data_IF_208985900521
#
_entry.id   IF_208985900521
#
_cell.length_a   1.000
_cell.length_b   1.000
_cell.length_c   1.000
_cell.angle_alpha   90.00
_cell.angle_beta   90.00
_cell.angle_gamma   90.00
#
_symmetry.space_group_name_H-M   'P 1'
#
loop_
_entity.id
_entity.type
_entity.pdbx_description
1 polymer ?
#
# COMPACT_ATOMS: atom_id res chain seq x y z
N UNK A 1 10.82 17.18 -17.82
CA UNK A 1 10.36 17.17 -16.45
C UNK A 1 9.97 16.22 -16.13
N UNK A 2 9.34 15.35 -16.45
CA UNK A 2 8.37 13.73 -16.29
C UNK A 2 9.19 12.62 -15.60
N UNK A 3 10.58 13.12 -15.91
CA UNK A 3 11.43 11.74 -16.13
C UNK A 3 12.21 11.05 -14.68
N UNK A 4 11.65 12.31 -13.82
CA UNK A 4 12.75 12.01 -12.37
C UNK A 4 12.01 11.12 -11.20
N UNK A 5 10.61 10.90 -11.08
CA UNK A 5 9.77 10.29 -10.30
C UNK A 5 9.49 8.64 -10.93
N UNK A 6 10.00 8.32 -11.92
CA UNK A 6 9.59 6.91 -11.70
C UNK A 6 10.68 6.40 -10.79
N UNK A 7 10.13 5.52 -9.79
CA UNK A 7 10.93 4.49 -8.79
C UNK A 7 11.41 3.64 -9.87
N UNK A 8 12.67 3.29 -9.31
CA UNK A 8 13.70 2.19 -10.04
C UNK A 8 12.73 1.18 -9.88
N UNK A 9 12.05 0.44 -10.80
CA UNK A 9 11.15 -0.44 -10.63
C UNK A 9 12.05 -1.71 -10.49
N UNK A 10 11.55 -2.22 -9.19
CA UNK A 10 12.52 -2.96 -8.78
C UNK A 10 12.19 -4.41 -9.20
N UNK A 11 13.02 -5.20 -9.77
CA UNK A 11 12.23 -6.26 -10.50
C UNK A 11 12.07 -7.37 -9.29
N UNK A 12 11.07 -7.57 -9.46
CA UNK A 12 10.42 -8.51 -8.49
C UNK A 12 10.72 -9.76 -8.43
N UNK A 13 11.70 -10.11 -7.95
CA UNK A 13 12.05 -11.78 -7.83
C UNK A 13 11.05 -12.49 -7.50
N UNK A 14 9.92 -12.58 -6.57
CA UNK A 14 9.34 -13.11 -6.34
C UNK A 14 8.42 -12.79 -7.79
N UNK A 15 7.43 -12.29 -8.89
CA UNK A 15 6.79 -11.94 -9.49
C UNK A 15 7.63 -12.72 -10.63
N UNK A 16 8.83 -12.95 -11.18
CA UNK A 16 9.55 -13.85 -11.55
C UNK A 16 9.70 -15.06 -11.55
N UNK A 17 9.62 -15.35 -10.54
CA UNK A 17 9.26 -17.06 -9.54
C UNK A 17 7.71 -17.51 -9.58
N UNK A 18 6.68 -16.71 -9.22
CA UNK A 18 5.53 -17.09 -9.01
C UNK A 18 4.82 -16.49 -9.35
N UNK A 19 4.79 -15.43 -10.73
CA UNK A 19 3.89 -14.74 -11.44
C UNK A 19 2.99 -14.09 -10.53
N UNK A 20 2.93 -13.59 -8.88
CA UNK A 20 2.34 -12.92 -8.10
C UNK A 20 3.13 -11.59 -7.73
N UNK A 21 2.67 -10.67 -7.71
CA UNK A 21 3.38 -9.11 -7.22
C UNK A 21 3.34 -8.79 -5.98
N UNK A 22 4.08 -9.16 -4.93
CA UNK A 22 4.55 -9.00 -3.56
C UNK A 22 4.25 -8.34 -3.19
N UNK A 23 3.27 -7.80 -1.95
CA UNK A 23 2.15 -6.74 -1.32
C UNK A 23 3.58 -5.61 -1.44
N UNK A 24 4.89 -5.48 -1.33
CA UNK A 24 5.92 -4.67 -1.27
C UNK A 24 5.88 -4.10 -2.60
N UNK A 25 5.84 -4.74 -3.78
CA UNK A 25 5.90 -4.04 -5.17
C UNK A 25 4.86 -3.91 -5.90
N UNK A 26 3.54 -4.28 -5.33
CA UNK A 26 2.48 -3.75 -5.48
C UNK A 26 1.86 -1.84 -4.88
N UNK A 27 2.68 -1.83 -3.83
CA UNK A 27 2.82 -0.53 -3.05
C UNK A 27 3.68 0.12 -3.78
N UNK A 28 4.26 -0.18 -4.35
CA UNK A 28 5.37 0.75 -5.35
C UNK A 28 4.84 1.12 -6.51
N UNK A 29 4.29 0.40 -7.35
CA UNK A 29 3.31 0.76 -8.58
C UNK A 29 2.47 1.11 -8.72
N UNK A 30 1.66 0.54 -7.16
CA UNK A 30 0.05 1.80 -7.13
C UNK A 30 0.79 2.84 -6.95
N UNK A 31 1.52 3.22 -5.94
CA UNK A 31 1.68 4.39 -5.64
C UNK A 31 2.61 5.53 -6.92
N UNK A 32 2.74 4.94 -8.12
CA UNK A 32 3.61 5.15 -9.69
C UNK A 32 2.03 5.58 -10.19
N UNK A 33 0.56 4.81 -10.31
CA UNK A 33 -0.45 5.17 -10.46
C UNK A 33 -0.49 6.65 -9.85
N UNK A 34 -0.71 6.70 -8.86
CA UNK A 34 -1.41 8.07 -7.84
C UNK A 34 -0.56 8.81 -8.24
N UNK A 35 0.74 9.02 -8.55
CA UNK A 35 1.64 10.35 -9.04
C UNK A 35 1.14 10.83 -10.22
N UNK A 36 0.89 9.50 -11.11
CA UNK A 36 1.18 9.96 -12.91
C UNK A 36 -0.78 10.33 -12.96
N UNK A 37 -1.35 10.12 -11.95
CA UNK A 37 -3.06 10.83 -12.07
C UNK A 37 -3.65 9.43 -12.50
N UNK A 38 -3.79 8.07 -12.02
CA UNK A 38 -4.46 7.22 -12.65
C UNK A 38 -5.11 6.39 -11.14
N UNK A 39 -5.62 7.35 -10.26
CA UNK A 39 -6.31 7.06 -8.91
C UNK A 39 -7.40 5.88 -8.83
N UNK A 40 -7.81 5.42 -10.12
CA UNK A 40 -8.70 4.10 -10.17
C UNK A 40 -7.63 3.09 -10.57
N UNK A 41 -6.97 3.16 -11.66
CA UNK A 41 -5.89 1.68 -11.40
C UNK A 41 -4.94 1.80 -10.23
N UNK A 42 -4.17 2.81 -9.79
CA UNK A 42 -3.43 2.47 -8.32
C UNK A 42 -4.73 1.90 -7.26
N UNK A 43 -5.80 2.38 -7.31
CA UNK A 43 -6.32 1.55 -5.96
C UNK A 43 -6.94 0.23 -6.32
N UNK A 44 -7.30 0.11 -7.65
CA UNK A 44 -7.89 -1.50 -8.13
C UNK A 44 -6.72 -2.25 -8.04
N UNK A 45 -5.30 -1.91 -8.11
CA UNK A 45 -3.91 -2.64 -8.25
C UNK A 45 -3.66 -2.92 -6.61
N UNK A 46 -3.79 -1.93 -5.90
CA UNK A 46 -3.61 -1.78 -4.56
C UNK A 46 -4.25 -1.04 -3.61
N UNK A 47 -5.50 -1.73 -2.81
CA UNK A 47 -7.08 -1.03 -2.33
C UNK A 47 -6.47 -0.80 -1.16
N UNK A 48 -4.82 -1.14 -0.88
CA UNK A 48 -4.56 -1.40 0.70
C UNK A 48 -3.92 0.48 1.06
N UNK A 49 -3.44 1.01 -0.22
CA UNK A 49 -3.10 2.29 -0.22
C UNK A 49 -3.36 3.12 0.20
N UNK A 50 -4.36 3.40 0.10
CA UNK A 50 -5.53 4.91 1.14
C UNK A 50 -5.33 4.18 2.54
N UNK A 51 -6.02 3.50 2.87
CA UNK A 51 -5.82 2.95 4.37
C UNK A 51 -4.40 2.89 4.99
N UNK A 52 -3.19 2.74 4.06
CA UNK A 52 -1.78 2.57 4.59
C UNK A 52 -1.23 3.92 4.35
N UNK A 53 -2.12 4.98 3.67
CA UNK A 53 -1.87 6.39 3.81
C UNK A 53 -2.42 7.20 4.98
N UNK A 54 -3.96 6.96 5.56
CA UNK A 54 -4.47 7.01 6.41
C UNK A 54 -3.72 6.87 8.16
N UNK A 55 -3.20 5.54 7.62
CA UNK A 55 -2.82 4.77 9.45
C UNK A 55 -1.32 5.52 9.33
N UNK A 56 -0.25 6.14 8.31
CA UNK A 56 0.66 6.54 8.11
C UNK A 56 0.76 8.44 8.81
N UNK A 57 -0.99 8.92 8.21
CA UNK A 57 -0.97 10.21 9.10
C UNK A 57 -1.43 9.75 10.49
N UNK A 58 -2.53 8.96 10.62
CA UNK A 58 -2.45 8.56 12.38
C UNK A 58 -1.19 8.56 12.70
N UNK A 59 -0.53 7.69 12.55
CA UNK A 59 1.43 7.54 13.28
C UNK A 59 1.88 8.71 13.20
N UNK A 60 1.86 9.57 12.61
CA UNK A 60 2.29 11.04 12.13
C UNK A 60 1.65 12.11 13.68
N UNK A 61 0.51 11.90 13.70
CA UNK A 61 0.15 12.70 14.55
C UNK A 61 0.39 11.59 15.88
N UNK A 62 0.23 10.61 15.98
CA UNK A 62 0.25 10.07 17.59
C UNK A 62 2.02 10.21 17.69
N UNK A 63 3.39 10.62 16.74
CA UNK A 63 4.19 10.52 17.60
C UNK A 63 4.35 12.66 17.65
N UNK A 64 3.48 13.28 17.40
CA UNK A 64 3.06 14.78 18.04
C UNK A 64 2.51 14.82 19.12
N UNK A 65 1.46 13.93 19.09
CA UNK A 65 0.28 13.97 20.21
C UNK A 65 0.60 13.28 21.21
N UNK A 66 1.81 12.42 21.28
CA UNK A 66 1.14 11.07 21.58
C UNK A 66 0.47 11.26 23.05
N UNK A 67 -1.22 10.14 22.64
CA UNK A 67 -2.28 9.87 23.45
C UNK A 67 -2.80 8.47 23.27
N UNK A 68 -3.15 8.09 23.97
CA UNK A 68 -4.17 6.78 24.48
C UNK A 68 -5.13 6.61 23.65
N UNK A 69 -5.86 7.45 23.04
CA UNK A 69 -7.05 7.71 21.91
C UNK A 69 -6.02 7.43 20.49
N UNK A 70 -4.98 8.39 20.53
CA UNK A 70 -4.27 8.23 19.12
C UNK A 70 -3.81 6.92 18.91
N UNK A 71 -3.07 5.97 19.86
CA UNK A 71 -2.65 4.78 19.77
C UNK A 71 -3.81 3.82 19.49
N UNK A 72 -5.10 3.89 20.07
CA UNK A 72 -5.97 2.88 19.72
C UNK A 72 -6.39 3.13 18.44
N UNK A 73 -6.31 4.54 18.13
CA UNK A 73 -7.15 4.80 16.73
C UNK A 73 -5.95 4.02 15.70
N UNK A 74 -4.69 4.03 15.99
CA UNK A 74 -3.08 4.13 15.07
C UNK A 74 -3.75 2.31 15.04
N UNK A 75 -3.45 1.25 16.24
CA UNK A 75 -4.47 0.00 16.07
C UNK A 75 -5.10 -0.51 15.49
N UNK A 76 -6.14 0.20 14.85
CA UNK A 76 -7.35 -0.07 14.96
C UNK A 76 -7.22 0.24 13.30
N UNK A 77 -6.54 0.93 12.79
CA UNK A 77 -6.61 1.78 10.99
C UNK A 77 -5.14 0.93 10.77
N UNK A 78 -4.09 0.32 11.69
CA UNK A 78 -3.30 -0.55 11.35
C UNK A 78 -4.03 -2.28 10.94
N UNK A 79 -4.52 -2.29 11.97
CA UNK A 79 -5.13 -3.96 11.88
C UNK A 79 -6.04 -4.23 10.53
N UNK A 80 -6.81 -2.80 10.32
CA UNK A 80 -7.88 -2.89 9.19
C UNK A 80 -7.20 -2.67 7.98
N UNK A 81 -5.92 -2.11 7.81
CA UNK A 81 -4.84 -2.14 6.32
C UNK A 81 -4.27 -3.47 5.95
N UNK A 82 -3.87 -4.00 7.15
CA UNK A 82 -3.32 -5.21 7.11
C UNK A 82 -4.48 -6.05 6.61
N UNK A 83 -5.29 -6.15 6.83
CA UNK A 83 -6.70 -6.65 6.77
C UNK A 83 -7.03 -7.19 5.20
N UNK A 84 -7.13 -6.00 4.93
CA UNK A 84 -7.64 -5.43 3.48
C UNK A 84 -6.46 -5.72 2.75
N UNK A 85 -5.35 -5.70 3.08
CA UNK A 85 -3.78 -6.15 2.01
C UNK A 85 -4.29 -7.68 1.78
N UNK A 86 -4.11 -8.19 3.24
CA UNK A 86 -4.56 -10.02 2.94
C UNK A 86 -5.40 -10.33 2.38
N UNK A 87 -6.71 -9.94 2.33
CA UNK A 87 -7.64 -9.91 1.54
C UNK A 87 -7.14 -10.24 0.16
N UNK A 88 -7.21 -9.00 -0.49
CA UNK A 88 -6.94 -8.31 -1.51
C UNK A 88 -5.61 -9.65 -1.99
N UNK A 89 -4.28 -9.98 -1.50
CA UNK A 89 -3.40 -11.12 -1.99
C UNK A 89 -4.15 -12.56 -1.78
N UNK A 90 -5.21 -12.83 -0.94
CA UNK A 90 -6.01 -14.10 -1.32
C UNK A 90 -6.75 -13.94 -2.26
N UNK A 91 -7.70 -13.17 -2.65
CA UNK A 91 -7.86 -13.08 -4.16
C UNK A 91 -7.29 -13.24 -5.22
N UNK A 92 -6.22 -12.87 -5.31
CA UNK A 92 -5.06 -12.66 -5.97
C UNK A 92 -4.36 -13.50 -5.89
N UNK A 93 -4.19 -14.51 -5.02
CA UNK A 93 -3.12 -16.07 -5.35
C UNK A 93 -3.88 -17.04 -5.99
N UNK A 94 -5.08 -17.43 -5.54
CA UNK A 94 -5.92 -18.42 -6.60
C UNK A 94 -6.04 -18.30 -8.32
N UNK A 95 -5.21 -16.74 -8.54
CA UNK A 95 -5.58 -16.71 -9.85
C UNK A 95 -4.08 -17.26 -10.42
N UNK A 96 -3.77 -18.21 -9.91
CA UNK A 96 -2.54 -18.93 -10.27
C UNK A 96 -2.46 -20.10 -11.42
#
# INVERSE_FOLDING_TARGET
>A
MLVLITLPKLSCQIKEKTGVECPGCGIQRSFELLINGDFIESIKMYPGLIPLFFTLGVLAIHSYKGNLKTLRLLKISFILTILIIIINYLIKFPQL
#
